data_IF_147551925640
#
_entry.id   IF_147551925640
#
_cell.length_a   1.000
_cell.length_b   1.000
_cell.length_c   1.000
_cell.angle_alpha   90.00
_cell.angle_beta   90.00
_cell.angle_gamma   90.00
#
_symmetry.space_group_name_H-M   'P 1'
#
loop_
_entity.id
_entity.type
_entity.pdbx_description
1 polymer ?
#
# COMPACT_ATOMS: atom_id res chain seq x y z
N UNK A 1 -0.13 11.75 11.18
CA UNK A 1 -0.21 10.60 11.51
C UNK A 1 0.54 10.68 9.88
N UNK A 2 0.93 8.92 9.50
CA UNK A 2 1.38 9.04 8.57
C UNK A 2 0.89 7.46 7.90
N UNK A 3 1.24 6.52 6.87
CA UNK A 3 1.07 5.49 6.12
C UNK A 3 1.91 4.79 6.72
N UNK A 4 1.64 3.37 6.96
CA UNK A 4 2.79 2.68 7.29
C UNK A 4 2.44 1.42 6.28
N UNK A 5 2.66 1.05 5.00
CA UNK A 5 3.18 -0.43 4.37
C UNK A 5 3.73 -1.52 4.45
N UNK A 6 3.45 -2.68 4.75
CA UNK A 6 3.92 -3.94 5.05
C UNK A 6 4.15 -4.29 3.75
N UNK A 7 5.66 -4.78 3.56
CA UNK A 7 5.87 -5.61 2.36
C UNK A 7 6.38 -6.96 2.48
N UNK A 8 5.60 -8.06 1.79
CA UNK A 8 6.12 -9.30 2.20
C UNK A 8 7.81 -9.67 2.85
N UNK A 9 8.27 -9.15 2.52
CA UNK A 9 10.04 -9.44 2.74
C UNK A 9 10.34 -9.14 4.51
N UNK A 10 8.94 -8.06 5.08
CA UNK A 10 8.87 -7.94 6.54
C UNK A 10 9.12 -6.64 6.49
N UNK A 11 9.80 -5.46 5.81
CA UNK A 11 9.98 -4.07 4.93
C UNK A 11 9.00 -3.01 5.49
N UNK A 12 9.29 -2.18 5.76
CA UNK A 12 7.83 -0.58 6.04
C UNK A 12 8.57 0.04 5.22
N UNK A 13 7.34 0.78 4.26
CA UNK A 13 7.65 2.07 3.60
C UNK A 13 6.70 2.80 4.56
N UNK A 14 6.97 4.13 4.79
CA UNK A 14 6.50 5.13 5.41
C UNK A 14 6.16 6.46 4.31
N UNK A 15 4.63 6.67 4.37
CA UNK A 15 4.54 7.61 3.42
C UNK A 15 3.25 8.64 4.59
N UNK A 16 3.72 10.14 4.03
CA UNK A 16 3.21 10.97 4.88
C UNK A 16 1.40 10.83 4.32
N UNK A 17 0.79 11.48 5.28
CA UNK A 17 -0.79 11.24 4.76
C UNK A 17 -0.98 13.08 4.47
N UNK A 18 -2.07 12.85 3.80
CA UNK A 18 -2.89 14.85 3.26
C UNK A 18 -4.34 14.56 3.52
N UNK A 19 -4.68 15.15 5.07
CA UNK A 19 -5.63 15.20 5.38
C UNK A 19 -6.77 16.30 4.58
N UNK A 20 -5.84 17.33 4.25
CA UNK A 20 -7.00 18.08 2.65
C UNK A 20 -7.60 17.68 1.78
N UNK A 21 -6.73 16.83 1.39
CA UNK A 21 -7.73 15.96 -0.10
C UNK A 21 -8.39 14.86 0.28
N UNK A 22 -7.91 14.12 0.97
CA UNK A 22 -8.98 12.94 1.48
C UNK A 22 -8.54 12.46 3.31
N UNK A 23 -9.56 12.45 3.66
CA UNK A 23 -9.77 12.60 5.07
C UNK A 23 -9.64 11.10 5.43
N UNK A 24 -9.72 10.15 5.13
CA UNK A 24 -9.62 8.59 5.41
C UNK A 24 -8.15 8.65 5.07
N UNK A 25 -7.17 8.01 6.08
CA UNK A 25 -6.08 7.27 6.17
C UNK A 25 -6.18 6.12 5.26
N UNK A 26 -6.73 5.62 5.88
CA UNK A 26 -7.23 3.93 4.91
C UNK A 26 -7.24 4.03 3.07
N UNK A 27 -7.78 5.63 2.59
CA UNK A 27 -8.17 5.80 1.63
C UNK A 27 -7.44 6.32 0.99
N UNK A 28 -6.20 7.35 1.66
CA UNK A 28 -5.09 7.46 0.76
C UNK A 28 -4.27 6.28 0.98
N UNK A 29 -4.21 5.04 1.67
CA UNK A 29 -2.92 4.06 1.49
C UNK A 29 -3.53 3.32 0.18
N UNK A 30 -4.83 2.95 -0.32
CA UNK A 30 -5.27 2.66 -0.99
C UNK A 30 -5.04 3.28 -2.71
N UNK A 31 -4.94 4.66 -2.64
CA UNK A 31 -4.91 5.10 -4.05
C UNK A 31 -3.47 5.08 -3.87
N UNK A 32 -2.22 5.00 -2.95
CA UNK A 32 -1.24 5.12 -3.07
C UNK A 32 -0.70 3.40 -3.57
N UNK A 33 -0.97 2.82 -3.67
CA UNK A 33 -1.12 1.53 -3.51
C UNK A 33 -1.25 1.20 -5.47
N UNK A 34 -2.76 1.77 -5.29
CA UNK A 34 -3.53 1.72 -7.45
C UNK A 34 -1.79 2.49 -7.87
N UNK A 35 -1.21 3.61 -7.52
CA UNK A 35 -0.42 4.09 -7.98
C UNK A 35 1.17 3.58 -8.56
N UNK A 36 1.53 2.88 -6.98
CA UNK A 36 2.67 2.66 -6.92
C UNK A 36 3.05 0.96 -7.00
N UNK A 37 1.57 0.03 -6.88
CA UNK A 37 1.71 -1.73 -7.32
C UNK A 37 0.99 -2.00 -8.37
N UNK A 38 0.43 -3.06 -9.31
CA UNK A 38 -0.30 -3.76 -9.42
C UNK A 38 -0.74 -4.46 -9.07
N UNK A 39 -2.44 -4.94 -8.87
CA UNK A 39 -2.82 -6.10 -8.89
C UNK A 39 -2.67 -7.09 -9.59
N UNK A 40 -2.42 -8.39 -8.73
CA UNK A 40 -2.00 -9.75 -9.75
C UNK A 40 -2.44 -10.32 -9.51
N UNK A 41 -2.58 -11.91 -9.99
CA UNK A 41 -3.07 -13.68 -9.19
C UNK A 41 -4.66 -13.29 -9.31
N UNK A 42 -5.17 -14.66 -9.23
CA UNK A 42 -6.49 -14.65 -9.55
C UNK A 42 -6.79 -15.65 -8.29
N UNK A 43 -8.08 -15.57 -7.72
CA UNK A 43 -8.66 -16.20 -6.66
C UNK A 43 -8.10 -15.91 -5.88
N UNK A 44 -7.78 -17.08 -4.50
CA UNK A 44 -7.00 -16.30 -3.22
C UNK A 44 -5.26 -15.70 -3.36
N UNK A 45 -5.07 -16.17 -4.62
CA UNK A 45 -3.89 -15.78 -4.87
C UNK A 45 -3.24 -14.16 -5.53
N UNK A 46 -4.12 -13.80 -5.13
CA UNK A 46 -4.60 -12.27 -5.70
C UNK A 46 -3.89 -11.15 -4.63
N UNK A 47 -2.74 -10.65 -5.26
CA UNK A 47 -2.00 -9.35 -4.21
C UNK A 47 -1.46 -8.26 -5.09
N UNK A 48 -1.43 -7.29 -4.49
CA UNK A 48 -0.93 -6.66 -4.99
C UNK A 48 0.79 -6.60 -5.02
N UNK A 49 1.57 -6.25 -6.25
CA UNK A 49 2.67 -6.14 -6.55
C UNK A 49 3.20 -4.70 -6.29
N UNK A 50 4.10 -4.14 -5.86
CA UNK A 50 5.24 -3.00 -6.16
C UNK A 50 5.89 -3.48 -7.90
N UNK A 51 5.35 -2.49 -8.71
CA UNK A 51 5.90 -2.22 -10.00
C UNK A 51 7.32 -1.93 -9.77
N UNK A 52 8.36 -1.82 -9.14
CA UNK A 52 9.69 -1.21 -9.29
C UNK A 52 10.59 -2.23 -8.80
N UNK A 53 10.15 -2.88 -7.53
CA UNK A 53 10.87 -3.53 -6.77
C UNK A 53 10.05 -5.22 -7.06
N UNK A 54 9.14 -5.33 -7.62
CA UNK A 54 7.86 -6.97 -8.02
C UNK A 54 8.49 -7.56 -6.49
N UNK A 55 8.31 -6.36 -5.32
CA UNK A 55 7.66 -7.22 -3.65
C UNK A 55 6.30 -7.20 -4.34
N UNK A 56 5.83 -8.09 -3.22
CA UNK A 56 4.23 -8.19 -2.47
C UNK A 56 3.89 -7.58 -1.56
N UNK A 57 2.76 -6.99 -1.26
CA UNK A 57 2.29 -5.68 -0.28
C UNK A 57 1.57 -6.43 0.33
N UNK A 58 1.97 -6.88 1.59
CA UNK A 58 1.09 -7.65 2.67
C UNK A 58 -0.42 -6.78 3.25
N UNK A 59 -0.14 -5.40 3.51
CA UNK A 59 -0.76 -4.69 3.84
C UNK A 59 -0.21 -3.10 4.18
N UNK A 60 -1.05 -2.37 5.31
CA UNK A 60 -0.66 -0.82 5.12
C UNK A 60 -1.65 -0.24 6.78
N UNK A 61 -1.31 0.61 7.40
CA UNK A 61 -1.79 0.90 8.61
C UNK A 61 -1.31 2.70 8.74
N UNK A 62 -2.45 3.28 9.50
CA UNK A 62 -2.25 4.60 9.68
C UNK A 62 -1.81 4.37 11.45
N UNK A 63 -0.86 5.41 11.57
CA UNK A 63 -0.24 5.66 12.35
C UNK A 63 0.08 6.94 13.15
#
# INVERSE_FOLDING_TARGET
MKIIMILATGALITFPTDRSVIPDCFSQGYAILQKMATYQGSGPDQAWILKESNIEVGGWYCR
#
